data_IF_638458958043
#
_entry.id   IF_638458958043
#
_cell.length_a   1.000
_cell.length_b   1.000
_cell.length_c   1.000
_cell.angle_alpha   90.00
_cell.angle_beta   90.00
_cell.angle_gamma   90.00
#
_symmetry.space_group_name_H-M   'P 1'
#
loop_
_entity.id
_entity.type
_entity.pdbx_description
1 polymer ?
2 non-polymer ?
3 non-polymer ?
4 non-polymer ?
5 non-polymer ?
6 water ?
#
# COMPACT_ATOMS: atom_id res chain seq x y z
N UNK A 12 7.69 20.88 -1.09
CA UNK A 12 6.72 20.23 -0.22
C UNK A 12 5.58 19.51 -0.99
N UNK A 13 5.67 18.15 -1.08
CA UNK A 13 4.61 17.36 -1.70
C UNK A 13 3.50 17.25 -0.65
N UNK A 14 2.24 17.61 -0.98
CA UNK A 14 1.18 17.51 0.03
C UNK A 14 0.99 16.09 0.52
N UNK A 15 0.59 15.95 1.78
CA UNK A 15 0.32 14.66 2.36
C UNK A 15 -1.02 14.20 1.85
N UNK A 16 -1.23 12.88 1.89
CA UNK A 16 -2.50 12.31 1.49
C UNK A 16 -3.61 12.85 2.37
N UNK A 17 -4.78 13.17 1.76
CA UNK A 17 -5.95 13.45 2.61
C UNK A 17 -6.20 12.15 3.42
N UNK A 18 -6.69 12.28 4.65
CA UNK A 18 -6.91 11.13 5.53
C UNK A 18 -8.38 10.78 5.65
N UNK A 19 -9.28 11.77 5.45
CA UNK A 19 -10.72 11.56 5.60
C UNK A 19 -11.53 11.49 4.31
N UNK A 20 -12.42 10.50 4.22
CA UNK A 20 -13.37 10.32 3.12
C UNK A 20 -14.76 10.02 3.68
N UNK A 21 -15.85 10.52 3.02
CA UNK A 21 -17.19 10.25 3.54
C UNK A 21 -17.54 8.76 3.59
N UNK A 22 -17.08 7.99 2.57
CA UNK A 22 -17.33 6.56 2.45
C UNK A 22 -16.04 5.86 2.04
N UNK A 23 -16.14 4.77 1.26
CA UNK A 23 -14.97 4.03 0.81
C UNK A 23 -14.08 4.84 -0.12
N UNK A 24 -12.76 4.63 0.00
CA UNK A 24 -11.77 5.36 -0.79
C UNK A 24 -10.86 4.42 -1.58
N UNK A 25 -10.20 4.96 -2.62
CA UNK A 25 -9.29 4.17 -3.44
C UNK A 25 -8.07 4.98 -3.83
N UNK A 26 -6.93 4.32 -3.80
CA UNK A 26 -5.64 4.85 -4.24
C UNK A 26 -5.02 3.85 -5.19
N UNK A 27 -4.14 4.32 -6.08
CA UNK A 27 -3.49 3.44 -7.05
C UNK A 27 -1.98 3.69 -7.06
N UNK A 28 -1.22 2.64 -7.40
CA UNK A 28 0.24 2.65 -7.52
C UNK A 28 0.54 2.14 -8.90
N UNK A 29 1.38 2.85 -9.63
CA UNK A 29 1.63 2.56 -11.02
C UNK A 29 3.10 2.73 -11.38
N UNK A 30 3.83 1.60 -11.46
CA UNK A 30 5.25 1.62 -11.80
C UNK A 30 5.42 1.78 -13.31
N UNK A 31 6.24 2.73 -13.73
CA UNK A 31 6.44 2.99 -15.15
C UNK A 31 7.57 2.15 -15.74
N UNK A 32 7.44 1.80 -17.03
CA UNK A 32 8.49 1.11 -17.77
C UNK A 32 9.04 2.06 -18.82
N UNK A 33 10.34 1.93 -19.11
CA UNK A 33 11.00 2.71 -20.14
C UNK A 33 11.96 3.78 -19.67
N UNK A 34 12.00 4.04 -18.35
CA UNK A 34 12.87 5.06 -17.79
C UNK A 34 13.22 4.76 -16.35
N UNK A 35 14.15 5.57 -15.82
CA UNK A 35 14.53 5.56 -14.41
C UNK A 35 14.67 7.00 -13.91
N UNK A 36 14.66 7.17 -12.59
CA UNK A 36 14.98 8.44 -11.92
C UNK A 36 16.29 8.17 -11.17
N UNK A 37 17.21 9.12 -11.21
CA UNK A 37 18.44 9.00 -10.43
C UNK A 37 18.43 10.16 -9.45
N UNK A 38 18.78 9.87 -8.19
CA UNK A 38 18.74 10.85 -7.11
C UNK A 38 19.89 10.59 -6.13
N UNK A 39 20.29 11.58 -5.27
CA UNK A 39 21.31 11.28 -4.25
C UNK A 39 20.89 10.11 -3.36
N UNK A 40 21.86 9.39 -2.79
CA UNK A 40 21.58 8.27 -1.88
C UNK A 40 20.82 8.80 -0.66
N UNK A 41 19.93 7.98 -0.09
CA UNK A 41 19.11 8.30 1.09
C UNK A 41 18.16 9.53 0.87
N UNK A 42 17.80 9.80 -0.41
CA UNK A 42 16.85 10.86 -0.78
C UNK A 42 15.45 10.45 -0.35
N UNK A 43 14.53 11.42 -0.20
CA UNK A 43 13.13 11.14 0.12
C UNK A 43 12.52 10.43 -1.10
N UNK A 44 11.50 9.58 -0.86
CA UNK A 44 10.85 8.83 -1.94
C UNK A 44 10.16 9.77 -2.95
N UNK A 45 9.51 10.84 -2.47
CA UNK A 45 8.79 11.78 -3.31
C UNK A 45 9.68 12.86 -3.92
N UNK A 46 9.59 13.07 -5.25
CA UNK A 46 10.37 14.13 -5.92
C UNK A 46 9.48 15.13 -6.65
N UNK A 47 8.18 14.87 -6.65
CA UNK A 47 7.23 15.78 -7.27
C UNK A 47 5.80 15.27 -7.22
N UNK A 48 4.91 16.03 -7.84
CA UNK A 48 3.50 15.66 -7.93
C UNK A 48 2.84 16.34 -9.10
N UNK A 49 1.71 15.78 -9.52
CA UNK A 49 0.90 16.32 -10.60
C UNK A 49 -0.43 16.71 -10.00
N UNK A 50 -0.88 17.93 -10.32
CA UNK A 50 -2.16 18.41 -9.84
C UNK A 50 -3.01 18.88 -11.01
N UNK A 51 -4.32 19.08 -10.79
CA UNK A 51 -5.17 19.64 -11.84
C UNK A 51 -4.86 21.14 -11.85
N UNK A 52 -5.21 21.85 -12.93
CA UNK A 52 -5.03 23.31 -13.02
C UNK A 52 -5.80 24.03 -11.89
N UNK A 53 -6.89 23.42 -11.41
CA UNK A 53 -7.74 23.90 -10.31
C UNK A 53 -7.02 23.79 -8.94
N UNK A 54 -5.93 23.04 -8.89
CA UNK A 54 -5.11 22.87 -7.69
C UNK A 54 -5.25 21.56 -6.94
N UNK A 55 -6.13 20.65 -7.40
CA UNK A 55 -6.35 19.34 -6.75
C UNK A 55 -5.19 18.39 -7.03
N UNK A 56 -4.50 17.92 -5.98
CA UNK A 56 -3.38 16.98 -6.11
C UNK A 56 -3.91 15.62 -6.62
N UNK A 57 -3.34 15.13 -7.74
CA UNK A 57 -3.78 13.88 -8.38
C UNK A 57 -2.89 12.69 -8.07
N UNK A 58 -1.58 12.86 -8.20
CA UNK A 58 -0.63 11.79 -7.90
C UNK A 58 0.76 12.28 -7.60
N UNK A 59 1.54 11.47 -6.91
CA UNK A 59 2.92 11.78 -6.57
C UNK A 59 3.87 11.09 -7.53
N UNK A 60 5.02 11.71 -7.76
CA UNK A 60 6.11 11.12 -8.54
C UNK A 60 7.09 10.59 -7.51
N UNK A 61 7.32 9.28 -7.51
CA UNK A 61 8.20 8.67 -6.51
C UNK A 61 9.24 7.76 -7.13
N UNK A 62 10.34 7.54 -6.39
CA UNK A 62 11.31 6.51 -6.73
C UNK A 62 10.75 5.21 -6.13
N UNK A 63 11.03 4.09 -6.76
CA UNK A 63 10.48 2.82 -6.29
C UNK A 63 11.56 1.76 -6.10
N UNK A 64 11.83 0.94 -7.14
CA UNK A 64 12.80 -0.15 -7.05
C UNK A 64 14.20 0.34 -7.33
N UNK A 65 15.13 0.08 -6.39
CA UNK A 65 16.53 0.45 -6.58
C UNK A 65 17.15 -0.39 -7.71
N UNK A 66 17.69 0.30 -8.74
CA UNK A 66 18.31 -0.36 -9.91
C UNK A 66 19.83 -0.18 -9.97
N UNK A 67 20.44 0.13 -8.82
CA UNK A 67 21.89 0.31 -8.73
C UNK A 67 22.36 1.75 -8.76
N UNK A 68 23.66 1.95 -8.50
CA UNK A 68 24.27 3.28 -8.48
C UNK A 68 24.21 3.94 -9.86
N UNK A 69 24.03 5.26 -9.86
CA UNK A 69 23.95 6.05 -11.08
C UNK A 69 25.33 6.49 -11.51
N UNK A 70 25.61 6.34 -12.79
CA UNK A 70 26.87 6.80 -13.39
C UNK A 70 26.49 7.74 -14.52
N UNK A 71 26.84 9.04 -14.35
CA UNK A 71 26.59 10.05 -15.35
C UNK A 71 27.33 9.64 -16.64
N UNK A 72 26.63 9.46 -17.78
CA UNK A 72 27.34 9.10 -19.02
C UNK A 72 28.45 10.13 -19.32
N UNK A 73 29.67 9.67 -19.65
CA UNK A 73 30.76 10.62 -19.91
C UNK A 73 30.46 11.70 -20.96
N UNK A 74 29.67 11.37 -21.98
CA UNK A 74 29.29 12.32 -23.04
C UNK A 74 28.32 13.40 -22.55
N UNK A 75 27.81 13.28 -21.31
CA UNK A 75 26.89 14.22 -20.69
C UNK A 75 27.47 14.87 -19.44
N UNK A 76 28.82 14.79 -19.26
CA UNK A 76 29.54 15.43 -18.15
C UNK A 76 29.16 16.92 -18.18
N UNK A 77 28.73 17.46 -17.03
CA UNK A 77 28.24 18.83 -16.94
C UNK A 77 28.84 19.63 -15.78
N UNK A 78 29.91 19.11 -15.19
CA UNK A 78 30.59 19.74 -14.05
C UNK A 78 29.82 19.60 -12.76
N UNK A 79 28.70 18.87 -12.78
CA UNK A 79 27.85 18.64 -11.62
C UNK A 79 28.24 17.39 -10.88
N UNK A 80 27.95 17.39 -9.58
CA UNK A 80 28.25 16.31 -8.67
C UNK A 80 27.07 15.31 -8.65
N UNK A 81 27.35 14.07 -9.04
CA UNK A 81 26.37 12.99 -8.99
C UNK A 81 26.92 11.88 -8.10
N UNK A 82 27.84 12.24 -7.17
CA UNK A 82 28.46 11.25 -6.29
C UNK A 82 27.49 10.56 -5.36
N UNK A 83 27.57 9.22 -5.36
CA UNK A 83 26.74 8.31 -4.56
C UNK A 83 25.26 8.24 -4.97
N UNK A 84 24.90 8.89 -6.09
CA UNK A 84 23.52 8.86 -6.60
C UNK A 84 23.10 7.46 -6.98
N UNK A 85 21.82 7.15 -6.73
CA UNK A 85 21.22 5.84 -7.01
C UNK A 85 20.14 5.95 -8.05
N UNK A 86 19.97 4.90 -8.86
CA UNK A 86 18.93 4.83 -9.89
C UNK A 86 17.74 4.03 -9.34
N UNK A 87 16.51 4.45 -9.66
CA UNK A 87 15.30 3.76 -9.24
C UNK A 87 14.30 3.78 -10.35
N UNK A 88 13.36 2.84 -10.33
CA UNK A 88 12.22 2.90 -11.25
C UNK A 88 11.32 4.04 -10.70
N UNK A 89 10.43 4.55 -11.54
CA UNK A 89 9.51 5.61 -11.16
C UNK A 89 8.14 5.00 -10.94
N UNK A 90 7.52 5.33 -9.81
CA UNK A 90 6.18 4.87 -9.51
C UNK A 90 5.26 6.07 -9.28
N UNK A 91 4.13 6.08 -9.98
CA UNK A 91 3.12 7.15 -9.85
C UNK A 91 2.11 6.65 -8.82
N UNK A 92 1.95 7.42 -7.73
CA UNK A 92 1.12 7.04 -6.59
C UNK A 92 -0.01 8.05 -6.43
N UNK A 93 -1.25 7.64 -6.69
CA UNK A 93 -2.35 8.61 -6.62
C UNK A 93 -2.65 9.10 -5.22
N UNK A 94 -3.20 10.33 -5.14
CA UNK A 94 -3.77 10.86 -3.91
C UNK A 94 -5.13 10.15 -3.87
N UNK A 95 -5.51 9.49 -2.76
CA UNK A 95 -6.79 8.76 -2.76
C UNK A 95 -7.99 9.63 -3.06
N UNK A 96 -9.06 9.00 -3.57
CA UNK A 96 -10.31 9.67 -3.86
C UNK A 96 -11.46 8.76 -3.46
N UNK A 97 -12.70 9.28 -3.47
CA UNK A 97 -13.86 8.46 -3.16
C UNK A 97 -14.01 7.43 -4.27
N UNK A 98 -14.27 6.17 -3.89
CA UNK A 98 -14.42 5.06 -4.84
C UNK A 98 -15.49 5.27 -5.90
N UNK A 99 -16.58 5.97 -5.55
CA UNK A 99 -17.67 6.23 -6.48
C UNK A 99 -17.56 7.61 -7.17
N UNK A 100 -16.40 8.29 -7.02
CA UNK A 100 -16.20 9.59 -7.64
C UNK A 100 -15.56 9.36 -9.02
N UNK A 101 -16.42 9.16 -10.02
CA UNK A 101 -16.01 8.88 -11.41
C UNK A 101 -15.05 9.90 -12.00
N UNK A 102 -15.36 11.21 -11.84
CA UNK A 102 -14.53 12.30 -12.37
C UNK A 102 -13.11 12.27 -11.76
N UNK A 103 -13.00 12.06 -10.44
CA UNK A 103 -11.71 12.01 -9.75
C UNK A 103 -10.89 10.79 -10.21
N UNK A 104 -11.55 9.63 -10.39
CA UNK A 104 -10.89 8.40 -10.85
C UNK A 104 -10.36 8.61 -12.28
N UNK A 105 -11.22 9.18 -13.13
CA UNK A 105 -10.88 9.42 -14.53
C UNK A 105 -9.77 10.45 -14.69
N UNK A 106 -9.81 11.54 -13.91
CA UNK A 106 -8.77 12.58 -13.99
C UNK A 106 -7.40 12.01 -13.62
N UNK A 107 -7.34 11.12 -12.60
CA UNK A 107 -6.07 10.49 -12.20
C UNK A 107 -5.50 9.63 -13.34
N UNK A 108 -6.34 8.81 -13.98
CA UNK A 108 -5.93 7.96 -15.10
C UNK A 108 -5.41 8.80 -16.26
N UNK A 109 -6.18 9.85 -16.63
CA UNK A 109 -5.81 10.74 -17.73
C UNK A 109 -4.51 11.51 -17.45
N UNK A 110 -4.34 12.00 -16.20
CA UNK A 110 -3.13 12.74 -15.80
C UNK A 110 -1.90 11.82 -15.85
N UNK A 111 -2.06 10.55 -15.44
CA UNK A 111 -0.94 9.59 -15.51
C UNK A 111 -0.56 9.27 -16.93
N UNK A 112 -1.55 9.09 -17.81
CA UNK A 112 -1.31 8.82 -19.24
C UNK A 112 -0.65 10.03 -19.89
N UNK A 113 -1.09 11.24 -19.53
CA UNK A 113 -0.49 12.48 -20.05
C UNK A 113 0.98 12.52 -19.61
N UNK A 114 1.26 12.29 -18.31
CA UNK A 114 2.64 12.34 -17.82
C UNK A 114 3.55 11.34 -18.52
N UNK A 115 3.03 10.14 -18.82
CA UNK A 115 3.80 9.12 -19.57
C UNK A 115 4.19 9.67 -20.96
N UNK A 116 3.26 10.35 -21.64
CA UNK A 116 3.59 10.95 -22.95
C UNK A 116 4.61 12.08 -22.79
N UNK A 117 4.48 12.87 -21.71
CA UNK A 117 5.43 13.96 -21.40
C UNK A 117 6.83 13.39 -21.13
N UNK A 118 6.92 12.27 -20.39
CA UNK A 118 8.17 11.57 -20.11
C UNK A 118 8.80 11.05 -21.40
N UNK A 119 7.97 10.52 -22.33
CA UNK A 119 8.41 10.00 -23.64
C UNK A 119 9.17 11.12 -24.40
N UNK A 120 8.63 12.36 -24.40
CA UNK A 120 9.30 13.49 -25.04
C UNK A 120 10.55 13.87 -24.24
N UNK A 121 10.46 13.85 -22.90
CA UNK A 121 11.57 14.22 -22.01
C UNK A 121 12.82 13.40 -22.24
N UNK A 122 12.70 12.07 -22.34
CA UNK A 122 13.87 11.21 -22.58
C UNK A 122 14.42 11.33 -24.02
N UNK A 123 13.60 11.88 -24.92
CA UNK A 123 14.03 12.07 -26.30
C UNK A 123 14.86 13.33 -26.46
N UNK A 124 14.48 14.42 -25.77
CA UNK A 124 15.20 15.68 -25.94
C UNK A 124 15.91 16.24 -24.74
N UNK A 125 15.63 15.69 -23.55
CA UNK A 125 16.22 16.16 -22.32
C UNK A 125 16.69 14.96 -21.49
N UNK A 126 17.25 13.92 -22.16
CA UNK A 126 17.71 12.73 -21.45
C UNK A 126 18.77 13.09 -20.40
N UNK A 127 18.65 12.49 -19.20
CA UNK A 127 19.56 12.72 -18.06
C UNK A 127 19.44 14.13 -17.46
N UNK A 128 18.24 14.71 -17.55
CA UNK A 128 17.96 16.02 -16.98
C UNK A 128 16.76 15.92 -16.04
N UNK A 129 16.65 16.83 -15.04
CA UNK A 129 15.48 16.76 -14.17
C UNK A 129 14.24 17.17 -14.94
N UNK A 130 13.08 16.69 -14.46
CA UNK A 130 11.77 17.07 -14.97
C UNK A 130 11.58 18.52 -14.54
N UNK A 131 10.97 19.35 -15.40
CA UNK A 131 10.72 20.75 -15.08
C UNK A 131 9.25 20.92 -14.67
N UNK A 132 8.97 21.83 -13.70
CA UNK A 132 7.57 22.08 -13.33
C UNK A 132 6.89 22.88 -14.46
N UNK A 133 6.01 22.21 -15.19
CA UNK A 133 5.32 22.78 -16.35
C UNK A 133 3.83 22.51 -16.24
N UNK A 134 3.08 23.17 -17.14
CA UNK A 134 1.65 22.95 -17.28
C UNK A 134 1.49 22.23 -18.60
N UNK A 135 0.59 21.24 -18.65
CA UNK A 135 0.27 20.48 -19.87
C UNK A 135 -0.20 21.43 -20.97
N UNK A 136 -0.03 21.01 -22.24
CA UNK A 136 -0.41 21.81 -23.42
C UNK A 136 -1.89 22.24 -23.39
N UNK A 137 -2.78 21.33 -22.96
CA UNK A 137 -4.22 21.60 -22.87
C UNK A 137 -4.63 22.35 -21.58
N UNK A 138 -3.65 22.62 -20.72
CA UNK A 138 -3.84 23.32 -19.46
C UNK A 138 -4.52 22.52 -18.36
N UNK A 139 -4.81 21.22 -18.57
CA UNK A 139 -5.48 20.37 -17.57
C UNK A 139 -4.61 20.04 -16.37
N UNK A 140 -3.29 19.77 -16.63
CA UNK A 140 -2.38 19.26 -15.60
C UNK A 140 -1.14 20.09 -15.38
N UNK A 141 -0.67 20.10 -14.13
CA UNK A 141 0.50 20.87 -13.70
C UNK A 141 1.46 19.96 -12.93
N UNK A 142 2.75 19.99 -13.31
CA UNK A 142 3.80 19.26 -12.61
C UNK A 142 4.41 20.23 -11.61
N UNK A 143 4.57 19.78 -10.37
CA UNK A 143 5.27 20.52 -9.32
C UNK A 143 6.45 19.64 -8.95
N UNK A 144 7.66 20.22 -8.86
CA UNK A 144 8.88 19.49 -8.49
C UNK A 144 9.26 19.85 -7.06
N UNK A 145 9.29 18.84 -6.18
CA UNK A 145 9.61 19.06 -4.76
C UNK A 145 11.05 18.74 -4.43
N UNK A 146 11.71 17.92 -5.28
CA UNK A 146 13.13 17.63 -5.15
C UNK A 146 13.77 17.80 -6.53
N UNK A 147 14.39 18.97 -6.75
CA UNK A 147 15.06 19.29 -8.01
C UNK A 147 16.35 18.49 -8.20
N UNK A 148 16.87 17.89 -7.12
CA UNK A 148 18.08 17.07 -7.14
C UNK A 148 17.75 15.67 -7.66
N UNK A 149 17.41 15.59 -8.94
CA UNK A 149 17.09 14.34 -9.63
C UNK A 149 17.35 14.49 -11.12
N UNK A 150 17.42 13.37 -11.84
CA UNK A 150 17.48 13.33 -13.30
C UNK A 150 16.58 12.20 -13.77
N UNK A 151 16.02 12.35 -14.97
CA UNK A 151 15.20 11.33 -15.60
C UNK A 151 16.01 10.82 -16.78
N UNK A 152 16.14 9.49 -16.91
CA UNK A 152 16.90 8.89 -18.00
C UNK A 152 16.20 7.68 -18.59
N UNK A 153 16.30 7.53 -19.91
CA UNK A 153 15.69 6.43 -20.66
C UNK A 153 16.26 5.09 -20.27
N UNK A 154 15.43 4.05 -20.38
CA UNK A 154 15.82 2.68 -20.11
C UNK A 154 16.32 2.51 -18.69
N UNK A 155 17.52 1.95 -18.55
CA UNK A 155 18.10 1.76 -17.22
C UNK A 155 19.07 2.90 -16.82
N UNK A 156 19.10 3.97 -17.62
CA UNK A 156 19.90 5.16 -17.35
C UNK A 156 21.41 5.03 -17.46
N UNK A 157 21.90 3.99 -18.17
CA UNK A 157 23.34 3.80 -18.37
C UNK A 157 23.82 4.56 -19.62
N UNK A 158 23.08 4.48 -20.73
CA UNK A 158 23.44 5.15 -21.98
C UNK A 158 23.05 6.62 -22.00
N UNK A 159 23.82 7.46 -22.72
CA UNK A 159 23.50 8.87 -22.86
C UNK A 159 22.23 9.07 -23.69
N UNK A 160 21.98 8.20 -24.68
CA UNK A 160 20.80 8.28 -25.55
C UNK A 160 19.81 7.15 -25.32
N UNK A 161 18.53 7.42 -25.59
CA UNK A 161 17.45 6.44 -25.46
C UNK A 161 17.46 5.44 -26.64
N UNK A 162 16.55 4.46 -26.57
CA UNK A 162 16.27 3.52 -27.66
C UNK A 162 14.88 3.90 -28.24
N UNK A 163 14.53 5.18 -28.12
CA UNK A 163 13.24 5.73 -28.58
C UNK A 163 12.03 5.15 -27.87
N UNK A 164 12.19 4.83 -26.57
CA UNK A 164 11.12 4.22 -25.78
C UNK A 164 9.88 5.08 -25.62
N UNK A 165 8.72 4.42 -25.61
CA UNK A 165 7.46 5.03 -25.22
C UNK A 165 7.34 4.62 -23.75
N UNK A 166 7.04 5.60 -22.88
CA UNK A 166 6.88 5.34 -21.44
C UNK A 166 5.52 4.70 -21.25
N UNK A 167 5.53 3.50 -20.64
CA UNK A 167 4.36 2.66 -20.52
C UNK A 167 4.02 2.21 -19.11
N UNK A 168 2.81 1.64 -18.99
CA UNK A 168 2.30 1.07 -17.73
C UNK A 168 1.69 -0.29 -18.04
N UNK A 169 1.70 -1.22 -17.07
CA UNK A 169 1.20 -2.59 -17.28
C UNK A 169 0.60 -3.16 -15.99
N UNK A 170 -0.37 -4.13 -16.03
CA UNK A 170 -0.95 -4.66 -14.78
C UNK A 170 0.07 -5.15 -13.76
N UNK A 171 1.19 -5.78 -14.20
CA UNK A 171 2.24 -6.23 -13.28
C UNK A 171 2.93 -5.08 -12.53
N UNK A 172 2.81 -3.85 -13.02
CA UNK A 172 3.37 -2.69 -12.34
C UNK A 172 2.31 -1.94 -11.54
N UNK A 173 1.10 -2.50 -11.45
CA UNK A 173 -0.03 -1.83 -10.81
C UNK A 173 -0.63 -2.48 -9.59
N UNK A 174 -0.96 -1.65 -8.60
CA UNK A 174 -1.70 -2.05 -7.40
C UNK A 174 -2.80 -1.04 -7.14
N UNK A 175 -3.80 -1.44 -6.34
CA UNK A 175 -4.86 -0.57 -5.88
C UNK A 175 -5.00 -0.79 -4.39
N UNK A 176 -5.29 0.30 -3.66
CA UNK A 176 -5.52 0.27 -2.22
C UNK A 176 -6.92 0.79 -1.95
N UNK A 177 -7.73 0.02 -1.24
CA UNK A 177 -9.11 0.36 -0.89
C UNK A 177 -9.20 0.61 0.60
N UNK A 178 -9.86 1.71 0.97
CA UNK A 178 -10.10 2.05 2.37
C UNK A 178 -11.58 1.97 2.67
N UNK A 179 -11.97 1.26 3.75
CA UNK A 179 -13.37 1.12 4.18
C UNK A 179 -13.50 1.41 5.68
N UNK A 180 -14.73 1.72 6.15
CA UNK A 180 -14.98 1.90 7.59
C UNK A 180 -14.68 0.53 8.24
N UNK A 181 -13.89 0.53 9.33
CA UNK A 181 -13.50 -0.69 10.04
C UNK A 181 -14.73 -1.45 10.54
N UNK A 182 -15.78 -0.72 10.96
CA UNK A 182 -17.04 -1.31 11.43
C UNK A 182 -17.81 -2.04 10.33
N UNK A 183 -17.44 -1.83 9.08
CA UNK A 183 -18.10 -2.47 7.94
C UNK A 183 -17.56 -3.83 7.57
N UNK A 184 -16.30 -4.12 7.94
CA UNK A 184 -15.67 -5.40 7.57
C UNK A 184 -16.35 -6.60 8.23
N UNK A 185 -17.01 -7.39 7.40
CA UNK A 185 -17.79 -8.56 7.82
C UNK A 185 -19.28 -8.36 7.63
N UNK A 186 -19.71 -7.10 7.35
CA UNK A 186 -21.13 -6.80 7.16
C UNK A 186 -21.64 -7.12 5.74
N UNK A 187 -20.70 -7.25 4.76
CA UNK A 187 -21.01 -7.53 3.34
C UNK A 187 -22.00 -6.50 2.73
N UNK A 188 -22.09 -5.30 3.34
CA UNK A 188 -23.06 -4.25 3.01
C UNK A 188 -22.89 -3.57 1.66
N UNK A 189 -21.66 -3.52 1.14
CA UNK A 189 -21.37 -2.85 -0.12
C UNK A 189 -20.57 -3.77 -1.06
N UNK A 190 -20.50 -3.49 -2.38
CA UNK A 190 -19.66 -4.33 -3.27
C UNK A 190 -18.18 -4.33 -2.89
N UNK A 191 -17.63 -3.18 -2.38
CA UNK A 191 -16.21 -3.07 -1.96
C UNK A 191 -15.99 -4.00 -0.78
N UNK A 192 -16.93 -3.98 0.19
CA UNK A 192 -16.83 -4.81 1.40
C UNK A 192 -16.85 -6.29 1.05
N UNK A 193 -17.73 -6.69 0.12
CA UNK A 193 -17.84 -8.08 -0.34
C UNK A 193 -16.58 -8.53 -1.06
N UNK A 194 -15.97 -7.61 -1.87
CA UNK A 194 -14.72 -7.89 -2.56
C UNK A 194 -13.60 -8.16 -1.52
N UNK A 195 -13.52 -7.31 -0.47
CA UNK A 195 -12.52 -7.44 0.60
C UNK A 195 -12.73 -8.71 1.42
N UNK A 196 -13.99 -9.04 1.70
CA UNK A 196 -14.36 -10.24 2.47
C UNK A 196 -14.06 -11.53 1.70
N UNK A 197 -13.88 -11.43 0.38
CA UNK A 197 -13.53 -12.58 -0.46
C UNK A 197 -12.03 -12.94 -0.35
N UNK A 198 -11.23 -12.13 0.39
CA UNK A 198 -9.80 -12.42 0.60
C UNK A 198 -9.68 -13.84 1.15
N UNK A 199 -8.79 -14.69 0.59
CA UNK A 199 -8.71 -16.10 1.04
C UNK A 199 -8.44 -16.28 2.53
N UNK A 200 -7.68 -15.35 3.12
CA UNK A 200 -7.33 -15.39 4.54
C UNK A 200 -8.50 -15.05 5.45
N UNK A 201 -9.52 -14.33 4.95
CA UNK A 201 -10.66 -13.96 5.79
C UNK A 201 -11.61 -15.13 5.99
N UNK A 202 -11.83 -15.50 7.26
CA UNK A 202 -12.69 -16.63 7.62
C UNK A 202 -14.01 -16.15 8.19
N UNK A 203 -14.99 -15.94 7.31
CA UNK A 203 -16.30 -15.47 7.73
C UNK A 203 -17.01 -16.35 8.77
N UNK A 204 -16.68 -17.66 8.80
CA UNK A 204 -17.25 -18.61 9.76
C UNK A 204 -16.94 -18.21 11.22
N UNK A 205 -15.85 -17.44 11.43
CA UNK A 205 -15.47 -16.99 12.76
C UNK A 205 -16.48 -16.04 13.43
N UNK A 206 -17.31 -15.35 12.63
CA UNK A 206 -18.33 -14.45 13.19
C UNK A 206 -19.35 -15.23 14.01
N UNK A 207 -19.95 -16.26 13.40
CA UNK A 207 -20.94 -17.11 14.08
C UNK A 207 -20.29 -17.91 15.20
N UNK A 208 -19.00 -18.28 15.04
CA UNK A 208 -18.26 -18.99 16.06
C UNK A 208 -18.15 -18.12 17.32
N UNK A 209 -17.82 -16.79 17.17
CA UNK A 209 -17.70 -15.89 18.33
C UNK A 209 -19.04 -15.80 19.07
N UNK A 210 -20.15 -15.68 18.33
CA UNK A 210 -21.50 -15.58 18.89
C UNK A 210 -21.82 -16.79 19.80
N UNK A 211 -21.40 -18.00 19.39
CA UNK A 211 -21.57 -19.25 20.15
C UNK A 211 -20.76 -19.27 21.45
N UNK A 212 -19.54 -18.70 21.43
CA UNK A 212 -18.63 -18.65 22.58
C UNK A 212 -19.05 -17.65 23.65
N UNK A 213 -19.83 -16.63 23.27
CA UNK A 213 -20.16 -15.51 24.15
C UNK A 213 -21.65 -15.30 24.48
N UNK A 214 -22.43 -16.40 24.54
CA UNK A 214 -23.89 -16.38 24.83
C UNK A 214 -24.23 -15.86 26.24
N UNK A 215 -23.45 -16.26 27.26
CA UNK A 215 -23.66 -15.85 28.66
C UNK A 215 -23.16 -14.44 28.90
N UNK A 216 -22.50 -13.89 27.88
CA UNK A 216 -21.92 -12.57 27.94
C UNK A 216 -22.86 -11.51 27.47
N UNK A 217 -22.92 -10.43 28.24
CA UNK A 217 -23.76 -9.31 27.89
C UNK A 217 -22.87 -8.30 27.20
N UNK A 218 -22.77 -8.42 25.87
CA UNK A 218 -21.89 -7.55 25.09
C UNK A 218 -22.57 -6.26 24.71
N UNK A 219 -21.79 -5.16 24.76
CA UNK A 219 -22.26 -3.82 24.39
C UNK A 219 -22.77 -3.80 22.96
N UNK A 220 -21.97 -4.38 22.03
CA UNK A 220 -22.35 -4.51 20.64
C UNK A 220 -21.83 -5.84 20.16
N UNK A 221 -22.65 -6.90 20.34
CA UNK A 221 -22.29 -8.27 19.98
C UNK A 221 -21.96 -8.52 18.50
N UNK A 222 -22.66 -7.84 17.58
CA UNK A 222 -22.43 -8.01 16.14
C UNK A 222 -21.11 -7.32 15.71
N UNK A 223 -20.83 -6.13 16.31
CA UNK A 223 -19.59 -5.39 16.05
C UNK A 223 -18.42 -6.21 16.64
N UNK A 224 -18.60 -6.78 17.86
CA UNK A 224 -17.58 -7.61 18.51
C UNK A 224 -17.28 -8.85 17.67
N UNK A 225 -18.33 -9.52 17.13
CA UNK A 225 -18.16 -10.72 16.28
C UNK A 225 -17.38 -10.40 14.99
N UNK A 226 -17.67 -9.23 14.37
CA UNK A 226 -16.98 -8.78 13.17
C UNK A 226 -15.51 -8.50 13.46
N UNK A 227 -15.21 -7.78 14.56
CA UNK A 227 -13.83 -7.47 14.96
C UNK A 227 -13.08 -8.78 15.24
N UNK A 228 -13.72 -9.71 15.95
CA UNK A 228 -13.11 -11.01 16.26
C UNK A 228 -12.75 -11.75 14.98
N UNK A 229 -13.70 -11.86 14.02
CA UNK A 229 -13.41 -12.58 12.77
C UNK A 229 -12.27 -11.93 11.98
N UNK A 230 -12.24 -10.59 11.93
CA UNK A 230 -11.21 -9.85 11.21
C UNK A 230 -9.83 -10.09 11.84
N UNK A 231 -9.70 -9.81 13.15
CA UNK A 231 -8.43 -9.99 13.87
C UNK A 231 -7.97 -11.44 13.89
N UNK A 232 -8.88 -12.38 14.22
CA UNK A 232 -8.51 -13.79 14.24
C UNK A 232 -8.01 -14.24 12.87
N UNK A 233 -8.70 -13.82 11.77
CA UNK A 233 -8.27 -14.18 10.42
C UNK A 233 -6.84 -13.69 10.13
N UNK A 234 -6.53 -12.44 10.54
CA UNK A 234 -5.19 -11.87 10.35
C UNK A 234 -4.15 -12.62 11.20
N UNK A 235 -4.47 -12.86 12.49
CA UNK A 235 -3.53 -13.55 13.39
C UNK A 235 -3.22 -14.95 12.88
N UNK A 236 -4.26 -15.71 12.46
CA UNK A 236 -4.10 -17.07 11.94
C UNK A 236 -3.31 -17.09 10.64
N UNK A 237 -3.59 -16.14 9.72
CA UNK A 237 -2.84 -16.03 8.46
C UNK A 237 -1.37 -15.70 8.72
N UNK A 238 -1.09 -14.80 9.69
CA UNK A 238 0.29 -14.43 10.05
C UNK A 238 1.04 -15.66 10.54
N UNK A 239 0.40 -16.48 11.41
CA UNK A 239 0.99 -17.71 11.91
C UNK A 239 1.24 -18.70 10.76
N UNK A 240 0.27 -18.82 9.82
CA UNK A 240 0.43 -19.69 8.64
C UNK A 240 1.63 -19.26 7.80
N UNK A 241 1.75 -17.95 7.53
CA UNK A 241 2.84 -17.41 6.73
C UNK A 241 4.19 -17.53 7.42
N UNK A 242 4.22 -17.32 8.76
CA UNK A 242 5.46 -17.42 9.54
C UNK A 242 5.99 -18.87 9.47
N UNK A 243 5.08 -19.85 9.50
CA UNK A 243 5.41 -21.27 9.43
C UNK A 243 5.85 -21.62 8.00
N UNK A 244 5.08 -21.15 7.00
CA UNK A 244 5.34 -21.41 5.58
C UNK A 244 6.70 -20.84 5.14
N UNK A 245 6.94 -19.56 5.46
CA UNK A 245 8.14 -18.86 5.00
C UNK A 245 9.32 -18.81 5.98
N UNK A 246 9.13 -19.34 7.19
CA UNK A 246 10.16 -19.35 8.22
C UNK A 246 10.52 -17.94 8.64
N UNK A 247 9.51 -17.19 9.12
CA UNK A 247 9.68 -15.78 9.48
C UNK A 247 9.92 -15.64 10.98
N UNK A 248 10.93 -14.84 11.38
CA UNK A 248 11.16 -14.56 12.80
C UNK A 248 10.14 -13.48 13.22
N UNK A 249 9.16 -13.88 14.06
CA UNK A 249 8.08 -13.04 14.62
C UNK A 249 8.34 -12.88 16.09
N UNK A 250 8.57 -11.63 16.57
CA UNK A 250 8.81 -11.37 17.99
C UNK A 250 9.97 -12.24 18.46
N UNK A 251 9.70 -13.17 19.41
CA UNK A 251 10.71 -14.08 19.93
C UNK A 251 10.60 -15.51 19.34
N UNK A 252 9.66 -15.73 18.39
CA UNK A 252 9.50 -17.06 17.78
C UNK A 252 10.59 -17.30 16.77
N UNK A 253 11.27 -18.45 16.90
CA UNK A 253 12.36 -18.86 16.04
C UNK A 253 11.88 -20.01 15.15
N UNK A 254 11.72 -19.79 13.83
CA UNK A 254 11.27 -20.89 12.94
C UNK A 254 12.16 -22.13 12.97
N UNK A 255 13.48 -21.93 13.19
CA UNK A 255 14.44 -23.04 13.27
C UNK A 255 14.18 -23.96 14.48
N UNK A 256 13.50 -23.44 15.54
CA UNK A 256 13.13 -24.23 16.73
C UNK A 256 12.04 -25.26 16.38
N UNK A 257 11.32 -25.04 15.26
CA UNK A 257 10.30 -25.94 14.77
C UNK A 257 10.74 -26.61 13.46
N UNK A 258 12.08 -26.64 13.25
CA UNK A 258 12.77 -27.24 12.11
C UNK A 258 12.32 -26.64 10.76
N UNK A 259 12.03 -25.32 10.76
CA UNK A 259 11.62 -24.61 9.55
C UNK A 259 12.76 -23.75 9.06
N UNK A 260 13.19 -23.98 7.81
CA UNK A 260 14.25 -23.19 7.21
C UNK A 260 13.66 -21.90 6.63
N UNK A 261 14.17 -20.73 7.07
CA UNK A 261 13.71 -19.45 6.48
C UNK A 261 13.81 -19.41 4.95
N UNK A 262 12.73 -18.94 4.31
CA UNK A 262 12.71 -18.78 2.87
C UNK A 262 12.09 -17.45 2.46
N UNK A 263 12.16 -16.45 3.38
CA UNK A 263 11.73 -15.08 3.17
C UNK A 263 12.50 -14.21 4.14
N UNK A 264 12.66 -12.93 3.81
CA UNK A 264 13.42 -12.03 4.67
C UNK A 264 12.59 -11.40 5.81
N UNK A 265 11.30 -11.69 5.84
CA UNK A 265 10.42 -11.17 6.87
C UNK A 265 9.02 -10.95 6.36
N UNK A 266 8.17 -10.32 7.19
CA UNK A 266 6.78 -10.00 6.85
C UNK A 266 6.67 -9.07 5.64
N UNK A 267 7.69 -8.21 5.40
CA UNK A 267 7.69 -7.25 4.29
C UNK A 267 8.25 -7.80 2.99
N UNK A 268 8.72 -9.05 3.00
CA UNK A 268 9.27 -9.67 1.80
C UNK A 268 8.18 -9.67 0.71
N UNK A 269 8.48 -9.20 -0.53
CA UNK A 269 7.43 -9.18 -1.58
C UNK A 269 6.67 -10.48 -1.76
N UNK A 270 7.33 -11.66 -1.61
CA UNK A 270 6.60 -12.92 -1.76
C UNK A 270 5.61 -13.18 -0.62
N UNK A 271 5.93 -12.66 0.59
CA UNK A 271 5.04 -12.80 1.75
C UNK A 271 3.83 -11.88 1.53
N UNK A 272 4.08 -10.62 1.11
CA UNK A 272 2.99 -9.69 0.82
C UNK A 272 2.09 -10.26 -0.28
N UNK A 273 2.68 -10.89 -1.32
CA UNK A 273 1.91 -11.50 -2.42
C UNK A 273 1.02 -12.63 -1.94
N UNK A 274 1.49 -13.41 -0.94
CA UNK A 274 0.73 -14.51 -0.37
C UNK A 274 -0.58 -14.07 0.31
N UNK A 275 -0.65 -12.81 0.82
CA UNK A 275 -1.88 -12.28 1.40
C UNK A 275 -2.94 -12.06 0.30
N UNK A 276 -2.49 -11.67 -0.92
CA UNK A 276 -3.29 -11.32 -2.12
C UNK A 276 -3.96 -9.95 -1.93
N UNK A 277 -4.78 -9.85 -0.88
CA UNK A 277 -5.42 -8.62 -0.42
C UNK A 277 -4.69 -8.38 0.91
N UNK A 278 -3.73 -7.46 0.86
CA UNK A 278 -2.84 -7.19 1.99
C UNK A 278 -3.37 -6.12 2.96
N UNK A 279 -3.63 -6.48 4.25
CA UNK A 279 -4.02 -5.45 5.23
C UNK A 279 -2.91 -4.38 5.34
N UNK A 280 -3.30 -3.10 5.27
CA UNK A 280 -2.35 -2.00 5.32
C UNK A 280 -2.47 -1.17 6.59
N UNK A 281 -3.39 -1.55 7.49
CA UNK A 281 -3.61 -0.81 8.72
C UNK A 281 -3.22 -1.68 9.89
N UNK A 282 -2.58 -1.07 10.89
CA UNK A 282 -2.16 -1.72 12.12
C UNK A 282 -3.37 -2.44 12.76
N UNK A 283 -3.32 -3.79 12.90
CA UNK A 283 -4.47 -4.51 13.46
C UNK A 283 -5.00 -4.00 14.80
N UNK A 284 -4.09 -3.62 15.72
CA UNK A 284 -4.49 -3.13 17.05
C UNK A 284 -5.40 -1.89 17.05
N UNK A 285 -5.42 -1.11 15.95
CA UNK A 285 -6.27 0.09 15.84
C UNK A 285 -7.77 -0.26 15.89
N UNK A 286 -8.16 -1.42 15.32
CA UNK A 286 -9.57 -1.85 15.29
C UNK A 286 -10.24 -2.00 16.67
N UNK A 287 -9.46 -2.33 17.72
CA UNK A 287 -9.92 -2.49 19.10
C UNK A 287 -10.63 -1.21 19.60
N UNK A 288 -10.21 -0.04 19.07
CA UNK A 288 -10.75 1.28 19.39
C UNK A 288 -12.22 1.47 18.97
N UNK A 289 -12.73 0.65 18.02
CA UNK A 289 -14.13 0.77 17.58
C UNK A 289 -15.11 0.13 18.58
N UNK A 290 -14.58 -0.64 19.55
CA UNK A 290 -15.36 -1.35 20.57
C UNK A 290 -15.22 -0.67 21.93
N UNK A 291 -16.12 -1.03 22.89
CA UNK A 291 -16.03 -0.56 24.26
C UNK A 291 -14.87 -1.31 24.92
N UNK A 292 -14.28 -0.77 26.01
CA UNK A 292 -13.17 -1.40 26.75
C UNK A 292 -13.54 -2.87 27.08
N UNK A 293 -14.78 -3.10 27.55
CA UNK A 293 -15.34 -4.40 27.91
C UNK A 293 -15.43 -5.37 26.72
N UNK A 294 -16.04 -4.94 25.60
CA UNK A 294 -16.18 -5.75 24.38
C UNK A 294 -14.82 -6.12 23.79
N UNK A 295 -13.87 -5.16 23.77
CA UNK A 295 -12.50 -5.39 23.27
C UNK A 295 -11.81 -6.47 24.09
N UNK A 296 -11.96 -6.43 25.45
CA UNK A 296 -11.39 -7.43 26.36
C UNK A 296 -11.92 -8.83 26.00
N UNK A 297 -13.24 -8.95 25.75
CA UNK A 297 -13.91 -10.20 25.38
C UNK A 297 -13.41 -10.74 24.03
N UNK A 298 -13.24 -9.85 23.03
CA UNK A 298 -12.73 -10.24 21.71
C UNK A 298 -11.30 -10.78 21.85
N UNK A 299 -10.41 -9.98 22.46
CA UNK A 299 -8.99 -10.33 22.63
C UNK A 299 -8.76 -11.61 23.38
N UNK A 300 -9.50 -11.81 24.48
CA UNK A 300 -9.41 -13.02 25.31
C UNK A 300 -9.74 -14.28 24.50
N UNK A 301 -10.69 -14.20 23.55
CA UNK A 301 -11.10 -15.33 22.71
C UNK A 301 -10.20 -15.66 21.53
N UNK A 302 -9.27 -14.75 21.16
CA UNK A 302 -8.37 -15.01 20.03
C UNK A 302 -7.30 -16.07 20.38
N UNK A 303 -6.66 -15.97 21.56
CA UNK A 303 -5.59 -16.88 22.03
C UNK A 303 -5.91 -18.38 21.75
N UNK A 304 -7.08 -18.93 22.14
CA UNK A 304 -7.33 -20.36 21.85
C UNK A 304 -7.46 -20.71 20.38
N UNK A 305 -7.90 -19.75 19.54
CA UNK A 305 -8.00 -19.97 18.09
C UNK A 305 -6.59 -20.23 17.51
N UNK A 306 -5.58 -19.48 17.97
CA UNK A 306 -4.21 -19.72 17.56
C UNK A 306 -3.70 -21.05 18.16
N UNK A 307 -3.90 -21.22 19.47
CA UNK A 307 -3.43 -22.39 20.22
C UNK A 307 -4.03 -23.75 19.85
N UNK A 308 -5.16 -23.76 19.12
CA UNK A 308 -5.76 -25.02 18.69
C UNK A 308 -5.18 -25.40 17.31
N UNK A 309 -4.42 -24.47 16.70
CA UNK A 309 -3.85 -24.65 15.35
C UNK A 309 -2.35 -24.56 15.28
N UNK A 310 -1.73 -23.81 16.19
CA UNK A 310 -0.28 -23.55 16.16
C UNK A 310 0.36 -23.81 17.49
N UNK A 311 1.69 -24.00 17.50
CA UNK A 311 2.43 -24.27 18.73
C UNK A 311 2.20 -23.14 19.71
N UNK A 312 2.42 -23.41 21.02
CA UNK A 312 2.29 -22.40 22.06
C UNK A 312 3.18 -21.19 21.77
N UNK A 313 4.44 -21.43 21.41
CA UNK A 313 5.41 -20.36 21.12
C UNK A 313 4.97 -19.49 19.93
N UNK A 314 4.56 -20.11 18.82
CA UNK A 314 4.10 -19.33 17.67
C UNK A 314 2.84 -18.53 18.01
N UNK A 315 1.87 -19.18 18.70
CA UNK A 315 0.61 -18.54 19.11
C UNK A 315 0.85 -17.32 20.01
N UNK A 316 1.67 -17.47 21.07
CA UNK A 316 2.01 -16.42 22.04
C UNK A 316 2.72 -15.28 21.35
N UNK A 317 3.70 -15.61 20.48
CA UNK A 317 4.46 -14.60 19.77
C UNK A 317 3.64 -13.79 18.77
N UNK A 318 2.73 -14.43 18.02
CA UNK A 318 1.86 -13.74 17.06
C UNK A 318 0.88 -12.86 17.85
N UNK A 319 0.25 -13.42 18.91
CA UNK A 319 -0.69 -12.67 19.75
C UNK A 319 -0.03 -11.41 20.33
N UNK A 320 1.14 -11.54 21.00
CA UNK A 320 1.88 -10.41 21.60
C UNK A 320 2.31 -9.39 20.55
N UNK A 321 2.83 -9.88 19.40
CA UNK A 321 3.27 -9.02 18.32
C UNK A 321 2.17 -8.03 17.92
N UNK A 322 0.96 -8.54 17.64
CA UNK A 322 -0.14 -7.67 17.24
C UNK A 322 -0.70 -6.81 18.37
N UNK A 323 -0.63 -7.30 19.62
CA UNK A 323 -1.10 -6.62 20.81
C UNK A 323 -0.26 -5.35 21.09
N UNK A 324 1.08 -5.42 20.91
CA UNK A 324 2.02 -4.31 21.13
C UNK A 324 2.05 -3.34 19.93
N UNK A 325 1.11 -3.51 19.00
CA UNK A 325 0.97 -2.66 17.82
C UNK A 325 1.79 -3.07 16.62
N UNK A 326 2.08 -4.36 16.48
CA UNK A 326 2.84 -4.87 15.35
C UNK A 326 2.08 -4.70 14.05
N UNK A 327 2.81 -4.46 12.96
CA UNK A 327 2.22 -4.25 11.64
C UNK A 327 2.26 -5.54 10.83
N UNK A 328 1.27 -5.72 9.92
CA UNK A 328 1.20 -6.89 9.04
C UNK A 328 2.41 -6.92 8.10
N UNK A 329 2.76 -5.77 7.49
CA UNK A 329 3.87 -5.69 6.53
C UNK A 329 4.46 -4.28 6.48
N UNK A 330 5.15 -3.91 7.56
CA UNK A 330 5.79 -2.60 7.64
C UNK A 330 4.82 -1.47 7.91
N UNK A 331 5.34 -0.22 7.84
CA UNK A 331 4.56 0.99 8.14
C UNK A 331 3.15 0.96 7.54
N UNK A 332 2.15 1.08 8.40
CA UNK A 332 0.75 1.06 7.99
C UNK A 332 0.18 2.43 7.71
N UNK A 333 -1.03 2.46 7.15
CA UNK A 333 -1.80 3.68 6.93
C UNK A 333 -2.79 3.63 8.09
N UNK A 334 -2.42 4.31 9.20
CA UNK A 334 -3.12 4.23 10.48
C UNK A 334 -3.92 5.45 10.91
N UNK A 335 -3.87 6.51 10.12
CA UNK A 335 -4.55 7.77 10.40
C UNK A 335 -5.71 8.05 9.44
N UNK A 336 -6.16 7.03 8.67
CA UNK A 336 -7.24 7.20 7.71
C UNK A 336 -8.58 7.08 8.43
N UNK A 337 -9.54 7.94 8.06
CA UNK A 337 -10.87 7.95 8.69
C UNK A 337 -11.99 8.01 7.66
N UNK A 338 -13.21 7.63 8.09
CA UNK A 338 -14.41 7.59 7.25
C UNK A 338 -15.62 8.16 8.00
N UNK A 339 -16.67 8.51 7.25
CA UNK A 339 -17.94 8.99 7.80
C UNK A 339 -18.02 10.49 7.97
N UNK A 340 -18.56 10.91 9.11
CA UNK A 340 -18.72 12.33 9.44
C UNK A 340 -17.36 12.90 9.79
N UNK A 341 -16.95 13.98 9.09
CA UNK A 341 -15.66 14.67 9.25
C UNK A 341 -15.49 15.16 10.70
N UNK A 342 -16.64 15.43 11.34
CA UNK A 342 -16.70 15.97 12.67
C UNK A 342 -16.57 14.92 13.78
N UNK A 343 -17.05 13.69 13.52
CA UNK A 343 -16.97 12.57 14.46
C UNK A 343 -16.40 11.42 13.60
N UNK A 344 -15.11 11.51 13.19
CA UNK A 344 -14.57 10.51 12.25
C UNK A 344 -14.44 9.11 12.81
N UNK A 345 -14.64 8.11 11.94
CA UNK A 345 -14.54 6.70 12.33
C UNK A 345 -13.35 6.07 11.66
N UNK A 346 -12.80 5.05 12.30
CA UNK A 346 -11.61 4.37 11.77
C UNK A 346 -11.85 3.74 10.41
N UNK A 347 -10.90 4.01 9.48
CA UNK A 347 -10.88 3.39 8.18
C UNK A 347 -9.72 2.40 8.20
N UNK A 348 -9.93 1.24 7.59
CA UNK A 348 -8.90 0.21 7.45
C UNK A 348 -8.64 -0.01 5.98
N UNK A 349 -7.36 -0.10 5.60
CA UNK A 349 -6.95 -0.17 4.20
C UNK A 349 -6.39 -1.49 3.75
N UNK A 350 -6.58 -1.79 2.44
CA UNK A 350 -6.15 -3.06 1.89
C UNK A 350 -5.55 -2.89 0.52
N UNK A 351 -4.38 -3.51 0.32
CA UNK A 351 -3.67 -3.43 -0.96
C UNK A 351 -3.92 -4.68 -1.79
N UNK A 352 -4.43 -4.49 -3.01
CA UNK A 352 -4.63 -5.57 -3.98
C UNK A 352 -3.30 -5.70 -4.71
N UNK A 353 -2.54 -6.76 -4.37
CA UNK A 353 -1.20 -7.03 -4.93
C UNK A 353 -1.24 -7.17 -6.45
N UNK A 354 -2.33 -7.77 -6.96
CA UNK A 354 -2.66 -7.85 -8.38
C UNK A 354 -4.05 -7.20 -8.45
N UNK A 355 -4.24 -6.25 -9.38
CA UNK A 355 -5.53 -5.57 -9.50
C UNK A 355 -6.57 -6.58 -10.04
N UNK A 356 -7.67 -6.85 -9.29
CA UNK A 356 -8.67 -7.81 -9.79
C UNK A 356 -9.53 -7.17 -10.89
N UNK A 357 -10.30 -8.00 -11.62
CA UNK A 357 -11.19 -7.52 -12.69
C UNK A 357 -12.14 -6.41 -12.22
N UNK A 358 -12.69 -6.54 -10.99
CA UNK A 358 -13.61 -5.57 -10.36
C UNK A 358 -13.01 -4.15 -10.22
N UNK A 359 -11.68 -4.04 -10.14
CA UNK A 359 -11.01 -2.76 -9.93
C UNK A 359 -10.18 -2.26 -11.12
N UNK A 360 -10.15 -3.02 -12.23
CA UNK A 360 -9.36 -2.62 -13.42
C UNK A 360 -9.71 -1.25 -13.99
N UNK A 361 -11.01 -0.84 -13.87
CA UNK A 361 -11.49 0.43 -14.39
C UNK A 361 -10.84 1.64 -13.69
N UNK A 362 -10.24 1.43 -12.49
CA UNK A 362 -9.57 2.49 -11.72
C UNK A 362 -8.14 2.74 -12.20
N UNK A 363 -7.61 1.83 -13.02
CA UNK A 363 -6.21 1.87 -13.46
C UNK A 363 -6.03 2.40 -14.88
N UNK A 364 -5.02 3.26 -15.10
CA UNK A 364 -4.77 3.75 -16.47
C UNK A 364 -4.17 2.65 -17.34
N UNK A 365 -4.52 2.67 -18.63
CA UNK A 365 -4.04 1.67 -19.59
C UNK A 365 -3.32 2.38 -20.73
N UNK A 366 -2.04 2.00 -21.03
CA UNK A 366 -1.29 2.60 -22.15
C UNK A 366 -2.03 2.28 -23.47
N UNK A 367 -2.26 3.30 -24.29
CA UNK A 367 -2.92 3.15 -25.57
C UNK A 367 -1.98 2.60 -26.62
X LIG B 1 4.36 -0.21 1.55
X LIG B 1 3.42 -1.24 1.01
X LIG B 1 4.33 -0.20 3.05
X LIG B 1 5.77 -0.42 1.09
X LIG B 1 4.20 2.64 1.16
X LIG B 1 4.54 2.93 2.57
X LIG B 1 5.41 2.95 0.31
X LIG B 1 3.83 1.21 1.02
X LIG B 1 1.70 3.96 1.37
X LIG B 1 1.65 3.35 2.71
X LIG B 1 1.69 5.47 1.54
X LIG B 1 2.96 3.55 0.70
X LIG B 1 0.43 3.44 0.53
X LIG B 1 0.17 4.14 -0.71
X LIG B 1 -1.12 3.70 -1.35
X LIG B 1 -2.23 3.86 -0.41
X LIG B 1 -1.49 4.52 -2.58
X LIG B 1 -2.16 3.74 -3.57
X LIG B 1 -2.41 5.57 -1.97
X LIG B 1 -3.22 6.25 -2.93
X LIG B 1 -3.21 4.70 -1.02
X LIG B 1 -3.97 5.39 0.02
X LIG B 1 -3.48 6.25 0.98
X LIG B 1 -4.40 6.71 1.78
X LIG B 1 -5.58 6.12 1.33
X LIG B 1 -6.92 6.18 1.77
X LIG B 1 -7.33 6.91 2.81
X LIG B 1 -7.83 5.45 1.09
X LIG B 1 -7.43 4.70 0.05
X LIG B 1 -6.20 4.56 -0.45
X LIG B 1 -5.32 5.30 0.23
X LIG C 1 16.49 2.64 -1.38
X LIG C 1 15.56 1.87 -2.11
X LIG C 1 15.83 3.70 -0.53
X LIG C 1 15.10 4.60 -1.36
X LIG C 1 16.89 4.47 0.21
X LIG C 1 16.32 5.50 1.01
X LIG D 1 2.40 -1.75 -3.69
X LIG E 1 4.06 3.24 -3.10
X LIG F 1 6.78 -4.40 -2.63
X LIG F 1 7.74 -3.57 -3.36
X LIG F 1 6.62 -5.67 -3.31
X LIG F 1 7.27 -4.59 -1.28
X LIG F 1 5.48 -3.72 -2.57
X LIG G 1 20.26 1.62 -20.72
X LIG G 1 21.18 0.96 -21.66
X LIG G 1 18.89 1.11 -20.95
X LIG G 1 20.68 1.32 -19.34
X LIG G 1 20.33 3.09 -20.92
X LIG H 1 3.14 18.70 -22.76
X LIG H 1 3.57 19.16 -24.08
X LIG H 1 3.74 17.38 -22.45
X LIG H 1 3.56 19.66 -21.75
X LIG H 1 1.66 18.57 -22.75
X LIG I 1 1.50 -8.10 -17.27
X LIG I 1 0.37 -8.55 -16.43
X LIG I 1 1.07 -8.04 -18.66
X LIG I 1 1.92 -6.77 -16.83
X LIG I 1 2.62 -9.05 -17.12
X LIG J 1 -0.63 -24.53 8.44
X LIG J 1 0.61 -24.90 7.74
X LIG J 1 -0.63 -25.16 9.76
X LIG J 1 -0.70 -23.07 8.58
X LIG J 1 -1.77 -25.01 7.65
#
# INVERSE_FOLDING_TARGET
NAQPNLGRSTKATPDFPTHFPKSSIGIENELAGLVVAMPANSAQKFGYVKSAQGDALFMLTKDMNQGSYQRPPSLQDGKNYQNWQTHTVELVSYPCEMDDKAAVETRKQAMLWLATHFTTHIDQSNHQPLAPIQSEDGRFVIEITNAKHVIAAGNGISAESQGQTITMTPSGQQATVGVAAKGFGTSATPELRLLESAPWYQKSLKSQFASLTSAENLDDKELAANVFAYLTSIYLKTAELAKKFGIYINEWDPMSEQITPNANGLTDPKVKNAWEILPRTKPSKIVEILSKSDAKAVMKHIKPQLQSRYSESLSKNVFQYFQDGGEVAGHGINNATVGDKHSPELAILFEFRTVPNELQSYLPKTESTTKSEVKLLDQFDPMKRKTVIQQVESLV
ATP PG O1G O2G O3G PB O1B O2B O3B PA O1A O2A O3A O5' C5' C4' O4' C3' O3' C2' O2' C1' N9 C8 N7 C5 C6 N6 N1 C2 N3 C4
GOL C1 O1 C2 O2 C3 O3
MG MG
MG MG
SO4 S O1 O2 O3 O4
SO4 S O1 O2 O3 O4
SO4 S O1 O2 O3 O4
SO4 S O1 O2 O3 O4
SO4 S O1 O2 O3 O4
#
